data_IF_436867294824
#
_entry.id   IF_436867294824
#
_cell.length_a   1.000
_cell.length_b   1.000
_cell.length_c   1.000
_cell.angle_alpha   90.00
_cell.angle_beta   90.00
_cell.angle_gamma   90.00
#
_symmetry.space_group_name_H-M   'P 1'
#
loop_
_entity.id
_entity.type
_entity.pdbx_description
1 polymer ?
#
# COMPACT_ATOMS: atom_id res chain seq x y z
N UNK A 1 -21.94 -2.46 13.19
CA UNK A 1 -20.47 -1.29 13.14
C UNK A 1 -20.39 -0.86 12.26
N UNK A 2 -19.89 -1.58 11.24
CA UNK A 2 -19.15 -1.56 9.90
C UNK A 2 -20.33 -1.02 8.96
N UNK A 3 -21.66 -0.78 8.69
CA UNK A 3 -22.52 -0.19 8.59
C UNK A 3 -22.72 1.79 8.54
N UNK A 4 -22.10 2.04 9.16
CA UNK A 4 -22.18 3.65 9.27
C UNK A 4 -20.32 3.87 8.89
N UNK A 5 -20.11 3.08 8.55
CA UNK A 5 -18.47 3.39 7.70
C UNK A 5 -18.75 4.47 6.51
N UNK A 6 -17.99 4.93 6.01
CA UNK A 6 -18.04 5.37 4.29
C UNK A 6 -16.63 5.65 4.11
N UNK A 7 -16.34 5.46 2.87
CA UNK A 7 -14.68 5.81 2.23
C UNK A 7 -14.60 6.86 1.30
N UNK A 8 -13.87 7.66 1.43
CA UNK A 8 -13.21 8.49 0.49
C UNK A 8 -11.14 7.77 0.22
N UNK A 9 -11.27 7.26 -1.22
CA UNK A 9 -10.15 6.26 -1.66
C UNK A 9 -9.52 7.71 -2.44
N UNK A 10 -7.87 7.89 -2.36
CA UNK A 10 -6.89 8.64 -2.53
C UNK A 10 -5.66 7.93 -3.08
N UNK A 11 -5.29 8.45 -4.03
CA UNK A 11 -3.88 8.01 -4.54
C UNK A 11 -3.14 6.97 -5.46
N UNK A 12 -2.48 6.00 -5.32
CA UNK A 12 -1.80 4.69 -6.08
C UNK A 12 -1.50 5.72 -7.39
N UNK A 13 -1.09 6.84 -7.46
CA UNK A 13 -0.34 7.34 -8.68
C UNK A 13 1.04 6.77 -8.91
N UNK A 14 1.21 6.87 -10.40
CA UNK A 14 2.81 6.24 -11.20
C UNK A 14 3.84 7.54 -10.67
N UNK A 15 3.98 8.01 -9.99
CA UNK A 15 4.97 9.62 -10.34
C UNK A 15 6.46 9.29 -10.41
N UNK A 16 6.79 8.48 -10.36
CA UNK A 16 8.51 7.75 -10.20
C UNK A 16 8.77 6.97 -11.51
N UNK A 17 9.22 8.04 -12.45
CA UNK A 17 9.89 7.12 -13.63
C UNK A 17 10.70 5.62 -13.75
N UNK A 18 10.35 4.74 -14.52
CA UNK A 18 10.58 3.12 -13.87
C UNK A 18 9.63 2.52 -13.02
N UNK A 19 8.57 3.27 -12.56
CA UNK A 19 7.59 2.38 -11.95
C UNK A 19 6.69 1.71 -12.50
N UNK A 20 6.67 1.46 -14.39
CA UNK A 20 5.66 0.78 -14.97
C UNK A 20 5.94 -0.57 -14.64
N UNK A 21 7.02 -0.98 -14.59
CA UNK A 21 7.44 -2.06 -14.74
C UNK A 21 6.59 -3.31 -13.92
N UNK A 22 6.42 -2.57 -12.50
CA UNK A 22 5.55 -3.16 -11.29
C UNK A 22 4.27 -1.89 -11.69
N UNK A 23 3.38 -2.73 -11.60
CA UNK A 23 1.76 -2.23 -11.78
C UNK A 23 0.88 -2.01 -10.87
N UNK A 24 1.83 -1.09 -9.05
CA UNK A 24 1.55 -0.76 -7.64
C UNK A 24 0.45 -0.45 -7.50
N UNK A 25 0.33 0.78 -8.60
CA UNK A 25 -1.23 1.62 -8.06
C UNK A 25 -2.40 0.71 -8.37
N UNK A 26 -1.74 0.45 -9.89
CA UNK A 26 -3.87 -0.08 -10.36
C UNK A 26 -4.25 -1.79 -9.81
N UNK A 27 -2.96 -2.24 -8.94
CA UNK A 27 -3.23 -3.55 -7.88
C UNK A 27 -3.97 -3.12 -6.50
N UNK A 28 -2.97 -1.97 -6.44
CA UNK A 28 -3.86 -1.50 -4.96
C UNK A 28 -5.45 -0.65 -5.05
N UNK A 29 -5.62 -0.24 -6.06
CA UNK A 29 -6.63 0.12 -6.67
C UNK A 29 -7.53 -0.76 -6.70
N UNK A 30 -7.53 -1.78 -7.36
CA UNK A 30 -8.36 -3.52 -7.58
C UNK A 30 -8.63 -3.66 -5.96
N UNK A 31 -7.90 -3.96 -5.45
CA UNK A 31 -7.57 -4.49 -4.13
C UNK A 31 -8.53 -3.92 -3.08
N UNK A 32 -8.32 -2.39 -3.12
CA UNK A 32 -9.43 -1.52 -2.35
C UNK A 32 -10.40 -1.49 -2.68
N UNK A 33 -11.21 -1.47 -3.92
CA UNK A 33 -12.48 -1.52 -4.57
C UNK A 33 -13.27 -2.70 -3.93
N UNK A 34 -12.22 -3.95 -4.37
CA UNK A 34 -12.85 -4.97 -3.99
C UNK A 34 -13.05 -5.03 -2.58
N UNK A 35 -12.32 -4.54 -1.52
CA UNK A 35 -12.40 -5.35 -0.44
C UNK A 35 -13.77 -4.05 0.20
N UNK A 36 -13.66 -2.66 -0.16
CA UNK A 36 -14.80 -1.62 0.10
C UNK A 36 -16.05 -2.50 -0.22
N UNK A 37 -16.04 -3.35 -1.10
CA UNK A 37 -17.53 -3.39 -2.14
C UNK A 37 -18.22 -5.04 -1.37
N UNK A 38 -17.05 -5.83 -0.65
CA UNK A 38 -16.90 -6.86 0.21
C UNK A 38 -17.44 -6.50 1.33
N UNK A 39 -17.24 -5.58 1.67
CA UNK A 39 -16.94 -4.80 3.51
C UNK A 39 -18.84 -3.87 3.60
N UNK A 40 -19.39 -4.14 1.94
CA UNK A 40 -20.22 -3.22 2.45
C UNK A 40 -20.59 -1.64 2.52
N UNK A 41 -19.06 -1.30 2.12
CA UNK A 41 -18.89 0.35 3.12
C UNK A 41 -18.95 1.15 1.47
N UNK A 42 -19.64 2.22 0.95
CA UNK A 42 -19.92 3.10 0.50
C UNK A 42 -18.64 4.03 -0.26
N UNK A 43 -18.14 4.19 -0.90
CA UNK A 43 -17.33 4.87 -1.52
C UNK A 43 -17.91 6.27 -2.41
N UNK A 44 -17.34 7.47 -1.07
CA UNK A 44 -17.76 8.74 -1.65
C UNK A 44 -17.42 9.78 -2.49
N UNK A 45 -16.16 9.28 -2.87
CA UNK A 45 -15.27 10.20 -3.35
C UNK A 45 -14.08 9.38 -3.64
N UNK A 46 -13.61 9.13 -5.49
CA UNK A 46 -12.12 8.70 -5.27
C UNK A 46 -11.57 9.57 -6.67
N UNK A 47 -10.06 9.42 -5.81
CA UNK A 47 -9.31 10.11 -7.16
C UNK A 47 -7.94 9.43 -7.25
N UNK A 48 -7.65 8.32 -8.10
CA UNK A 48 -6.83 6.96 -8.19
C UNK A 48 -6.23 7.23 -9.40
N UNK A 49 -4.74 6.44 -9.42
CA UNK A 49 -4.07 6.44 -10.49
C UNK A 49 -3.93 7.95 -11.08
N UNK A 50 -2.92 7.77 -12.25
CA UNK A 50 -2.28 9.23 -12.82
C UNK A 50 -0.67 9.46 -12.45
N UNK A 51 -0.26 10.82 -13.42
CA UNK A 51 1.23 10.71 -13.01
C UNK A 51 1.64 11.68 -11.70
N UNK A 52 0.67 12.39 -11.84
CA UNK A 52 1.14 13.38 -10.78
C UNK A 52 1.00 13.09 -9.28
N UNK A 53 2.32 13.88 -8.32
CA UNK A 53 2.35 13.30 -6.85
C UNK A 53 0.77 14.00 -6.17
N UNK A 54 -0.04 14.02 -5.25
CA UNK A 54 -1.26 14.49 -5.13
C UNK A 54 -0.78 14.35 -3.14
N UNK A 55 -0.92 15.98 -2.87
CA UNK A 55 -1.25 16.25 -1.43
C UNK A 55 -3.02 16.07 -0.58
N UNK A 56 -2.92 15.03 -0.18
CA UNK A 56 -4.41 15.23 0.54
C UNK A 56 -4.38 15.77 1.92
N UNK A 57 -5.23 16.58 1.89
CA UNK A 57 -5.72 17.18 3.04
C UNK A 57 -7.59 16.94 3.69
N UNK A 58 -7.53 16.22 4.80
CA UNK A 58 -8.54 15.20 5.26
C UNK A 58 -8.91 16.24 6.49
N UNK A 59 -10.38 16.84 6.65
CA UNK A 59 -10.99 17.85 7.69
C UNK A 59 -11.64 16.51 8.28
N UNK A 60 -10.98 16.18 9.61
CA UNK A 60 -11.71 15.07 10.24
C UNK A 60 -13.04 15.89 10.63
N UNK A 61 -13.74 16.81 10.58
CA UNK A 61 -14.80 17.65 11.72
C UNK A 61 -15.80 17.72 10.50
N UNK A 62 -15.86 17.70 9.49
CA UNK A 62 -16.67 18.13 8.30
C UNK A 62 -16.55 16.85 7.20
N UNK A 63 -15.96 15.66 7.70
CA UNK A 63 -15.45 14.79 6.38
C UNK A 63 -14.54 15.27 4.94
N UNK A 64 -14.81 16.41 4.65
CA UNK A 64 -14.01 17.01 3.40
C UNK A 64 -12.98 16.41 2.78
N UNK A 65 -12.61 16.62 2.05
CA UNK A 65 -10.68 16.44 1.57
C UNK A 65 -10.88 17.16 0.58
N UNK A 66 -9.34 18.03 0.73
CA UNK A 66 -8.48 18.97 -0.56
C UNK A 66 -7.29 18.06 -0.79
N UNK A 67 -7.77 18.04 -2.14
CA UNK A 67 -6.54 17.44 -3.11
C UNK A 67 -5.57 18.84 -3.83
N UNK A 68 -4.23 18.13 -3.74
CA UNK A 68 -3.44 19.63 -4.31
C UNK A 68 -2.55 18.40 -5.03
N UNK A 69 -3.09 18.81 -6.63
CA UNK A 69 -1.42 17.82 -7.29
C UNK A 69 -0.39 18.93 -7.48
N UNK A 70 0.67 18.42 -7.20
CA UNK A 70 1.75 18.62 -7.05
C UNK A 70 2.32 18.53 -8.81
N UNK A 71 3.13 19.67 -9.04
CA UNK A 71 3.94 19.57 -10.64
C UNK A 71 5.05 18.77 -10.31
N UNK A 72 5.45 17.93 -10.91
CA UNK A 72 6.47 16.99 -11.35
C UNK A 72 8.01 18.33 -10.92
N UNK A 73 8.15 18.05 -9.88
CA UNK A 73 9.34 19.28 -9.35
C UNK A 73 10.47 17.99 -8.82
N UNK A 74 11.49 18.07 -9.49
CA UNK A 74 12.95 17.32 -9.12
C UNK A 74 13.37 17.39 -7.76
N UNK A 75 12.71 18.06 -6.76
CA UNK A 75 12.61 17.99 -5.69
C UNK A 75 12.39 17.04 -4.46
N UNK A 76 11.45 16.74 -4.68
CA UNK A 76 11.02 15.70 -3.92
C UNK A 76 11.53 13.90 -4.52
N UNK A 77 11.56 14.15 -5.52
CA UNK A 77 12.62 13.20 -6.09
C UNK A 77 13.70 12.75 -5.39
N UNK A 78 14.89 14.23 -5.41
CA UNK A 78 15.84 14.16 -5.03
C UNK A 78 16.24 13.71 -3.41
N UNK A 79 15.07 14.17 -2.50
CA UNK A 79 14.81 14.15 -1.22
C UNK A 79 14.50 12.39 -1.16
N UNK A 80 14.01 11.63 -2.03
CA UNK A 80 13.60 9.98 -1.86
C UNK A 80 14.55 9.19 -2.65
N UNK A 81 15.53 9.75 -3.42
CA UNK A 81 16.93 8.83 -3.88
C UNK A 81 17.63 8.35 -2.64
N UNK A 82 18.25 9.17 -1.65
CA UNK A 82 19.03 8.51 -0.35
C UNK A 82 18.50 7.16 0.33
N UNK A 83 17.55 7.12 0.15
CA UNK A 83 16.57 6.28 1.04
C UNK A 83 16.39 5.03 -0.12
N UNK A 84 16.26 5.50 -1.20
CA UNK A 84 16.01 4.05 -2.06
C UNK A 84 17.58 3.48 -2.27
N UNK A 85 19.15 4.26 -2.04
CA UNK A 85 20.23 4.00 -2.05
C UNK A 85 19.91 2.79 -0.85
N UNK A 86 19.82 3.21 0.53
CA UNK A 86 19.86 2.24 1.79
C UNK A 86 19.30 0.93 1.42
N UNK A 87 17.96 0.85 0.61
CA UNK A 87 16.95 -0.40 0.79
C UNK A 87 17.92 -1.28 -0.36
N UNK A 88 19.08 -0.62 -1.18
CA UNK A 88 19.22 -1.42 -2.30
C UNK A 88 20.44 -2.01 -1.75
N UNK A 89 21.84 -1.40 -0.89
CA UNK A 89 22.15 -1.77 -0.01
C UNK A 89 22.16 -2.28 1.40
N UNK A 90 20.88 -2.65 1.84
CA UNK A 90 20.66 -3.57 2.43
C UNK A 90 20.39 -4.71 2.62
N UNK A 91 20.50 -5.16 0.81
CA UNK A 91 20.05 -6.43 0.37
C UNK A 91 18.80 -7.25 0.86
N UNK A 92 17.56 -5.95 1.15
CA UNK A 92 16.02 -6.55 1.25
C UNK A 92 15.68 -6.55 0.27
N UNK A 93 16.14 -7.58 -1.26
CA UNK A 93 15.52 -7.78 -2.72
C UNK A 93 14.21 -8.01 -2.45
N UNK A 94 13.23 -7.03 -3.47
CA UNK A 94 12.37 -6.75 -3.42
C UNK A 94 11.43 -8.80 -3.30
N UNK A 95 11.05 -8.96 -2.32
CA UNK A 95 10.99 -10.43 -2.17
C UNK A 95 9.43 -10.52 -3.23
N UNK A 96 9.64 -11.55 -4.23
CA UNK A 96 8.29 -12.07 -5.14
C UNK A 96 7.46 -12.35 -4.47
N UNK A 97 6.57 -11.64 -5.08
CA UNK A 97 5.09 -11.99 -4.28
C UNK A 97 4.59 -12.89 -4.98
N UNK A 98 5.49 -14.16 -4.99
CA UNK A 98 4.59 -15.13 -4.73
C UNK A 98 3.66 -15.87 -4.14
N UNK A 99 2.32 -15.83 -4.33
CA UNK A 99 1.52 -16.54 -5.15
C UNK A 99 0.99 -17.65 -4.00
N UNK A 100 -0.46 -17.60 -4.08
CA UNK A 100 -1.40 -18.96 -3.80
C UNK A 100 -0.58 -19.26 -2.11
N UNK A 101 -1.73 -19.30 -1.48
CA UNK A 101 -1.67 -19.77 -0.11
C UNK A 101 -2.47 -21.55 -0.27
N UNK A 102 -1.24 -21.95 -0.55
CA UNK A 102 -1.56 -23.89 -0.55
C UNK A 102 -1.24 -24.20 0.88
N UNK A 103 -2.24 -25.15 1.36
CA UNK A 103 -2.48 -25.47 2.12
C UNK A 103 -1.04 -26.33 3.26
N UNK A 104 -1.06 -26.29 4.49
CA UNK A 104 -0.35 -27.36 4.96
C UNK A 104 1.17 -27.29 5.33
N UNK A 105 1.82 -26.78 4.98
CA UNK A 105 3.49 -26.66 5.32
C UNK A 105 4.11 -26.24 6.51
N UNK A 106 3.30 -24.99 6.84
CA UNK A 106 3.64 -23.86 7.93
C UNK A 106 3.07 -24.77 9.79
N UNK A 107 2.73 -25.62 9.37
CA UNK A 107 2.24 -25.60 10.89
C UNK A 107 3.37 -27.00 11.71
N UNK A 108 4.55 -27.69 10.81
CA UNK A 108 5.54 -28.37 11.43
C UNK A 108 6.76 -27.54 11.80
N UNK A 109 7.03 -26.41 11.11
CA UNK A 109 8.32 -25.13 11.21
C UNK A 109 7.84 -24.44 12.93
N UNK A 110 6.63 -24.15 12.72
CA UNK A 110 5.97 -23.78 14.03
C UNK A 110 6.34 -24.27 15.31
N UNK A 111 5.84 -25.82 15.08
CA UNK A 111 5.71 -26.07 16.59
C UNK A 111 6.65 -26.51 16.90
N UNK A 112 8.42 -26.78 16.31
CA UNK A 112 9.86 -27.19 16.19
C UNK A 112 10.45 -26.31 17.65
N UNK A 113 10.11 -24.81 17.63
CA UNK A 113 10.50 -23.96 18.42
C UNK A 113 10.07 -23.59 19.89
N UNK A 114 8.89 -24.51 20.08
CA UNK A 114 8.47 -24.66 21.23
C UNK A 114 8.39 -25.93 22.23
N UNK A 115 9.54 -26.56 21.49
CA UNK A 115 9.74 -27.30 22.27
C UNK A 115 11.19 -27.49 23.43
N UNK A 116 12.13 -26.14 22.64
CA UNK A 116 12.99 -26.13 23.37
C UNK A 116 13.44 -25.12 24.31
N UNK A 117 12.32 -24.45 24.77
CA UNK A 117 12.24 -23.47 26.04
C UNK A 117 11.72 -23.94 27.26
N UNK A 118 11.39 -24.80 27.33
CA UNK A 118 10.58 -25.52 28.59
C UNK A 118 11.44 -27.38 29.21
N UNK A 119 12.88 -26.39 29.34
CA UNK A 119 13.37 -27.15 30.46
C UNK A 119 14.97 -26.80 30.14
N UNK A 120 15.05 -27.26 31.66
CA UNK A 120 16.78 -26.32 31.36
C UNK A 120 16.57 -24.83 32.10
#
# INVERSE_FOLDING_TARGET
MRNRLEAKIFGAGNVLDGMTVVKVGERNTNFIRSYLANEQIPILAEDLLGECARKVYFFTATGKVLIKKLKKSGAAIKQEQPYRGRIVEQGEAPRPATSTCSSESRLKACLRRRLHSAGC
#
